data_IF_519458010028
#
_entry.id   IF_519458010028
#
_cell.length_a   1.000
_cell.length_b   1.000
_cell.length_c   1.000
_cell.angle_alpha   90.00
_cell.angle_beta   90.00
_cell.angle_gamma   90.00
#
_symmetry.space_group_name_H-M   'P 1'
#
loop_
_entity.id
_entity.type
_entity.pdbx_description
1 polymer ?
#
# COMPACT_ATOMS: atom_id res chain seq x y z
N UNK A 1 -0.24 -23.72 -24.51
CA UNK A 1 0.76 -22.26 -23.97
C UNK A 1 -0.18 -21.76 -22.94
N UNK A 2 0.33 -21.29 -21.74
CA UNK A 2 -0.68 -20.95 -21.00
C UNK A 2 -0.61 -19.07 -21.41
N UNK A 3 -1.83 -18.55 -21.91
CA UNK A 3 -2.18 -17.52 -21.71
C UNK A 3 -2.33 -16.80 -20.25
N UNK A 4 -0.98 -16.43 -20.11
CA UNK A 4 -0.92 -15.74 -18.42
C UNK A 4 -1.94 -14.58 -19.01
N UNK A 5 -3.05 -14.58 -18.24
CA UNK A 5 -4.25 -13.71 -18.28
C UNK A 5 -3.73 -12.63 -17.16
N UNK A 6 -3.44 -11.51 -17.86
CA UNK A 6 -3.18 -10.35 -16.78
C UNK A 6 -4.78 -10.31 -15.65
N UNK A 7 -4.32 -9.39 -14.39
CA UNK A 7 -5.74 -8.90 -13.97
C UNK A 7 -6.21 -7.84 -14.28
N UNK A 8 -7.54 -8.20 -14.71
CA UNK A 8 -8.04 -7.29 -15.45
C UNK A 8 -9.33 -5.72 -14.31
N UNK A 9 -9.39 -6.32 -13.10
CA UNK A 9 -9.98 -5.94 -12.13
C UNK A 9 -9.54 -6.52 -11.13
N UNK A 10 -9.35 -5.72 -9.67
CA UNK A 10 -9.59 -5.65 -8.67
C UNK A 10 -10.61 -5.15 -7.84
N UNK A 11 -11.63 -5.36 -7.19
CA UNK A 11 -11.99 -4.84 -5.73
C UNK A 11 -12.53 -5.40 -4.53
N UNK A 12 -11.87 -4.91 -3.70
CA UNK A 12 -11.99 -5.03 -2.35
C UNK A 12 -13.07 -3.96 -1.29
N UNK A 13 -14.22 -5.35 -0.94
CA UNK A 13 -14.99 -4.30 0.09
C UNK A 13 -15.21 -5.35 0.88
N UNK A 14 -16.08 -4.01 2.13
CA UNK A 14 -16.14 -4.63 3.24
C UNK A 14 -17.01 -6.05 3.54
N UNK A 15 -16.25 -7.05 4.57
CA UNK A 15 -16.74 -8.62 4.60
C UNK A 15 -18.22 -8.52 4.42
N UNK A 16 -18.57 -9.71 4.09
CA UNK A 16 -20.04 -10.30 3.82
C UNK A 16 -20.85 -9.10 3.08
N UNK A 17 -20.55 -8.22 2.64
CA UNK A 17 -21.16 -7.29 1.19
C UNK A 17 -21.09 -8.08 -0.20
N UNK A 18 -20.01 -8.45 -0.72
CA UNK A 18 -20.13 -8.93 -1.66
C UNK A 18 -21.52 -9.33 -2.48
N UNK A 19 -21.59 -10.51 -1.67
CA UNK A 19 -22.88 -11.02 -2.45
C UNK A 19 -24.23 -10.52 -2.19
N UNK A 20 -24.37 -9.47 -1.25
CA UNK A 20 -25.86 -8.79 -0.77
C UNK A 20 -25.50 -7.22 -1.53
N UNK A 21 -24.95 -6.51 -1.14
CA UNK A 21 -24.43 -5.69 -1.75
C UNK A 21 -23.39 -4.90 -1.35
N UNK A 22 -22.41 -4.72 -2.27
CA UNK A 22 -21.05 -3.98 -2.21
C UNK A 22 -21.28 -2.71 -1.31
N UNK A 23 -20.20 -2.82 -0.76
CA UNK A 23 -20.11 -1.34 0.62
C UNK A 23 -18.49 -1.09 0.86
N UNK A 24 -18.19 0.30 1.13
CA UNK A 24 -16.33 0.38 1.13
C UNK A 24 -15.95 -0.43 0.38
N UNK A 25 -16.15 0.26 -0.99
CA UNK A 25 -15.76 -0.87 -2.19
C UNK A 25 -14.02 0.01 -2.55
N UNK A 26 -13.76 -0.28 -2.46
CA UNK A 26 -12.21 0.19 -3.17
C UNK A 26 -11.74 -0.23 -4.49
N UNK A 27 -11.66 -0.20 -5.72
CA UNK A 27 -11.66 -0.34 -6.90
C UNK A 27 -10.02 0.14 -7.30
N UNK A 28 -9.54 -0.93 -8.16
CA UNK A 28 -8.30 -0.91 -8.51
C UNK A 28 -8.17 -1.04 -10.18
N UNK A 29 -8.07 0.51 -10.53
CA UNK A 29 -7.82 0.62 -11.65
C UNK A 29 -6.48 -0.26 -12.35
N UNK A 30 -6.69 -0.95 -12.40
CA UNK A 30 -5.15 -1.87 -12.86
C UNK A 30 -4.01 -1.32 -13.17
N UNK A 31 -2.73 -0.53 -13.01
CA UNK A 31 -1.95 0.09 -13.83
C UNK A 31 -1.44 -1.01 -14.59
N UNK A 32 0.28 -0.87 -14.73
CA UNK A 32 1.21 -1.83 -14.83
C UNK A 32 1.40 -2.88 -14.20
N UNK A 33 2.71 -3.55 -13.88
CA UNK A 33 2.87 -4.41 -13.12
C UNK A 33 1.57 -5.52 -12.74
N UNK A 34 0.86 -5.57 -13.78
CA UNK A 34 -0.73 -7.08 -13.26
C UNK A 34 0.07 -8.50 -13.35
N UNK A 35 -0.29 -8.77 -12.05
CA UNK A 35 0.27 -10.37 -12.51
C UNK A 35 -1.14 -11.57 -11.52
N UNK A 36 -1.06 -12.43 -11.75
CA UNK A 36 -1.61 -13.95 -11.50
C UNK A 36 -0.70 -14.72 -11.50
N UNK A 37 -0.30 -15.23 -10.17
CA UNK A 37 0.39 -16.29 -10.59
C UNK A 37 -0.39 -17.64 -9.07
N UNK A 38 0.08 -18.82 -9.47
CA UNK A 38 0.04 -20.02 -8.87
C UNK A 38 1.11 -20.69 -8.63
N UNK A 39 2.04 -20.76 -7.49
CA UNK A 39 2.58 -21.52 -7.37
C UNK A 39 2.15 -22.60 -6.19
N UNK A 40 3.08 -23.82 -6.01
CA UNK A 40 3.08 -24.91 -4.56
C UNK A 40 3.50 -24.34 -3.69
N UNK A 41 3.09 -24.02 -2.34
CA UNK A 41 3.45 -23.76 -1.30
C UNK A 41 3.54 -25.04 -1.02
N UNK A 42 4.24 -25.16 -0.28
CA UNK A 42 5.26 -26.28 0.71
C UNK A 42 5.12 -25.83 1.87
N UNK A 43 3.72 -26.58 2.69
CA UNK A 43 3.90 -25.99 4.34
C UNK A 43 4.70 -27.41 4.63
N UNK A 44 5.92 -26.86 5.16
CA UNK A 44 6.59 -27.99 6.33
C UNK A 44 6.17 -27.35 7.80
N UNK A 45 5.32 -28.47 8.25
CA UNK A 45 5.25 -28.22 9.88
C UNK A 45 6.19 -28.76 10.68
N UNK A 46 6.93 -28.66 11.30
CA UNK A 46 7.79 -29.12 11.98
C UNK A 46 7.65 -29.23 13.28
N UNK A 47 6.89 -30.10 13.71
CA UNK A 47 6.53 -30.55 15.37
C UNK A 47 6.71 -31.77 15.56
N UNK A 48 7.72 -32.57 15.73
CA UNK A 48 8.21 -33.77 16.37
C UNK A 48 7.07 -34.65 15.95
N UNK A 49 6.49 -35.76 14.81
CA UNK A 49 6.84 -37.33 14.94
C UNK A 49 5.22 -37.68 13.88
N UNK A 50 4.51 -36.90 13.76
CA UNK A 50 3.51 -37.31 12.49
C UNK A 50 3.77 -36.40 11.48
N UNK A 51 4.31 -36.35 9.98
CA UNK A 51 4.18 -35.41 8.68
C UNK A 51 2.97 -35.69 8.29
N UNK A 52 2.54 -34.51 8.32
CA UNK A 52 1.45 -34.35 7.12
C UNK A 52 1.80 -33.34 5.62
N UNK A 53 2.21 -34.07 4.72
CA UNK A 53 2.86 -32.94 3.80
C UNK A 53 1.50 -32.45 2.86
N UNK A 54 1.20 -31.06 3.51
CA UNK A 54 0.20 -30.60 3.02
C UNK A 54 0.63 -30.18 1.39
N UNK A 55 -0.07 -31.26 0.54
CA UNK A 55 0.02 -30.30 -0.84
C UNK A 55 -0.91 -29.18 -1.00
N UNK A 56 -0.32 -27.90 -1.20
CA UNK A 56 -1.16 -26.34 -0.87
C UNK A 56 -0.79 -25.60 -2.71
N UNK A 57 -1.78 -25.11 -3.12
CA UNK A 57 -1.25 -23.43 -3.84
C UNK A 57 -1.53 -22.36 -3.37
N UNK A 58 -0.27 -21.89 -3.41
CA UNK A 58 -0.09 -20.42 -3.51
C UNK A 58 -1.07 -19.39 -4.83
N UNK A 59 -2.16 -18.90 -4.17
CA UNK A 59 -2.78 -17.81 -5.34
C UNK A 59 -2.17 -16.60 -4.57
N UNK A 60 -1.37 -15.52 -5.88
CA UNK A 60 -1.33 -14.38 -6.05
C UNK A 60 -1.67 -13.47 -6.69
N UNK A 61 -2.09 -12.29 -6.47
CA UNK A 61 -2.61 -11.25 -7.35
C UNK A 61 -1.80 -9.99 -6.96
N UNK A 62 -1.14 -9.43 -7.97
CA UNK A 62 -0.43 -8.17 -7.68
C UNK A 62 -1.08 -7.15 -8.69
N UNK A 63 -1.60 -5.87 -8.73
CA UNK A 63 -1.41 -4.79 -9.21
C UNK A 63 -1.15 -3.52 -8.50
N UNK A 64 -1.14 -2.12 -9.79
CA UNK A 64 -0.78 -1.01 -9.07
C UNK A 64 -2.15 -0.47 -9.40
N UNK A 65 -2.38 0.40 -8.47
CA UNK A 65 -3.07 1.68 -9.31
C UNK A 65 -2.67 3.20 -9.22
N UNK A 66 -3.30 3.59 -10.12
CA UNK A 66 -2.79 4.67 -11.29
C UNK A 66 -3.49 6.16 -9.95
N UNK A 67 -4.39 5.91 -9.34
CA UNK A 67 -5.52 6.52 -8.16
C UNK A 67 -5.39 6.47 -6.91
N UNK A 68 -4.04 6.60 -6.64
CA UNK A 68 -3.92 6.66 -4.77
C UNK A 68 -4.31 7.72 -4.26
N UNK A 69 -5.81 7.35 -3.41
CA UNK A 69 -6.02 8.48 -2.86
C UNK A 69 -5.19 8.05 -1.04
N UNK A 70 -5.25 8.80 -0.37
CA UNK A 70 -4.78 8.39 1.56
C UNK A 70 -6.24 7.43 2.00
N UNK A 71 -7.50 7.69 1.27
CA UNK A 71 -8.51 7.34 2.10
C UNK A 71 -9.05 5.45 1.13
N UNK A 72 -7.92 5.16 0.49
CA UNK A 72 -8.13 3.92 -0.20
C UNK A 72 -6.71 3.12 0.51
N UNK A 73 -5.63 3.79 0.80
CA UNK A 73 -4.90 3.14 1.63
C UNK A 73 -4.60 3.11 2.93
N UNK A 74 -5.74 3.89 3.71
CA UNK A 74 -5.91 3.33 4.86
C UNK A 74 -7.57 2.60 4.76
N UNK A 75 -8.28 2.26 4.35
CA UNK A 75 -9.31 1.26 4.19
C UNK A 75 -9.15 0.04 3.54
N UNK A 76 -7.76 0.18 2.83
CA UNK A 76 -6.97 -1.03 2.58
C UNK A 76 -6.08 -2.10 3.60
N UNK A 77 -5.67 -1.08 4.74
CA UNK A 77 -4.92 -1.38 5.88
C UNK A 77 -6.08 -1.69 7.00
N UNK A 78 -7.55 -1.29 7.43
CA UNK A 78 -8.45 -1.62 7.85
C UNK A 78 -8.95 -3.13 7.51
N UNK A 79 -8.28 -3.22 5.96
CA UNK A 79 -8.75 -5.05 5.62
C UNK A 79 -7.89 -5.67 5.78
N UNK A 80 -6.30 -5.39 7.01
CA UNK A 80 -5.75 -6.48 6.98
C UNK A 80 -6.22 -7.98 7.61
N UNK A 81 -5.60 -9.02 7.28
CA UNK A 81 -5.79 -9.75 7.86
C UNK A 81 -7.12 -10.74 7.49
N UNK A 82 -7.44 -10.20 6.40
CA UNK A 82 -8.51 -11.28 5.42
C UNK A 82 -9.92 -10.10 5.64
N UNK A 83 -10.41 -9.31 6.21
CA UNK A 83 -11.34 -8.91 6.89
C UNK A 83 -11.80 -8.44 5.46
N UNK A 84 -12.41 -8.96 4.83
CA UNK A 84 -12.87 -7.69 3.07
C UNK A 84 -13.77 -9.44 2.37
N UNK A 85 -14.19 -8.91 1.87
CA UNK A 85 -14.44 -9.72 0.76
C UNK A 85 -14.08 -9.63 -0.55
N UNK A 86 -13.59 -9.85 -1.45
CA UNK A 86 -12.62 -9.43 -2.71
C UNK A 86 -12.90 -10.04 -3.84
N UNK A 87 -13.22 -9.47 -4.80
CA UNK A 87 -13.30 -9.78 -6.71
C UNK A 87 -12.39 -9.20 -7.26
N UNK A 88 -11.50 -10.59 -7.55
CA UNK A 88 -11.00 -10.36 -8.86
C UNK A 88 -11.30 -10.58 -10.63
N UNK A 89 -11.26 -9.69 -11.11
CA UNK A 89 -11.50 -10.53 -12.51
C UNK A 89 -9.85 -10.69 -13.69
N UNK A 90 -10.02 -11.61 -14.18
CA UNK A 90 -9.00 -11.67 -15.12
C UNK A 90 -9.30 -11.46 -16.19
N UNK A 91 -7.96 -11.08 -17.48
CA UNK A 91 -7.98 -10.74 -18.40
C UNK A 91 -8.71 -11.68 -19.80
N UNK A 92 -8.68 -12.75 -19.20
CA UNK A 92 -9.49 -13.70 -19.62
C UNK A 92 -11.03 -14.11 -19.49
N UNK A 93 -11.46 -13.20 -18.77
CA UNK A 93 -12.64 -13.76 -17.62
C UNK A 93 -13.31 -14.15 -16.82
N UNK A 94 -11.99 -14.68 -16.03
CA UNK A 94 -12.59 -15.68 -15.10
C UNK A 94 -12.45 -14.69 -13.76
N UNK A 95 -13.77 -14.67 -13.18
CA UNK A 95 -14.06 -13.76 -11.89
C UNK A 95 -13.95 -14.87 -10.57
N UNK A 96 -12.34 -14.58 -10.15
CA UNK A 96 -12.47 -15.08 -8.56
C UNK A 96 -13.19 -13.70 -7.47
N UNK A 97 -14.03 -14.77 -6.93
CA UNK A 97 -14.29 -14.40 -5.42
C UNK A 97 -14.27 -14.92 -4.36
N UNK A 98 -13.53 -13.95 -3.58
CA UNK A 98 -12.72 -14.42 -1.72
C UNK A 98 -13.52 -13.61 -1.41
N UNK A 99 -14.62 -14.26 -0.05
CA UNK A 99 -15.48 -14.13 1.14
C UNK A 99 -14.58 -14.48 2.36
N UNK A 100 -14.44 -13.13 3.02
CA UNK A 100 -14.43 -13.58 4.22
C UNK A 100 -14.07 -14.21 5.17
N UNK A 101 -15.33 -14.90 5.25
CA UNK A 101 -15.72 -16.04 5.86
C UNK A 101 -15.43 -17.39 5.62
N UNK A 102 -15.13 -17.37 4.43
CA UNK A 102 -15.58 -18.88 3.62
C UNK A 102 -13.83 -19.63 3.15
N UNK A 103 -13.15 -18.28 2.10
CA UNK A 103 -12.11 -18.24 1.69
C UNK A 103 -11.68 -17.26 1.77
N UNK A 104 -10.97 -16.27 2.73
CA UNK A 104 -10.38 -15.14 3.17
C UNK A 104 -9.01 -14.56 2.02
N UNK A 105 -8.94 -13.66 2.04
CA UNK A 105 -7.32 -13.08 1.32
C UNK A 105 -6.76 -12.53 1.61
N UNK A 106 -5.63 -12.33 2.05
CA UNK A 106 -4.58 -11.33 2.69
C UNK A 106 -4.29 -10.18 1.65
N UNK A 107 -4.12 -9.14 2.50
CA UNK A 107 -4.30 -7.84 1.60
C UNK A 107 -2.69 -7.24 2.31
N UNK A 108 -1.89 -6.77 1.09
CA UNK A 108 -0.77 -6.36 1.98
C UNK A 108 -0.53 -4.96 0.40
N UNK A 109 -1.26 -3.69 0.99
CA UNK A 109 -1.05 -2.17 0.63
C UNK A 109 0.63 -2.21 0.33
N UNK A 110 1.36 -1.32 -0.49
CA UNK A 110 2.26 -0.41 -0.47
C UNK A 110 2.16 0.97 -1.24
N UNK A 111 2.22 1.97 -0.71
CA UNK A 111 1.74 3.50 -0.66
C UNK A 111 3.71 3.56 -1.21
N UNK A 112 3.74 4.25 -2.82
CA UNK A 112 4.90 4.44 -3.25
C UNK A 112 4.54 5.93 -3.94
N UNK A 113 5.56 6.86 -3.60
CA UNK A 113 5.68 8.06 -4.15
C UNK A 113 6.85 8.78 -4.57
N UNK A 114 7.25 9.11 -5.42
CA UNK A 114 8.50 9.35 -6.06
C UNK A 114 8.11 10.85 -6.72
N UNK A 115 8.86 11.56 -7.66
CA UNK A 115 8.77 12.95 -8.41
C UNK A 115 7.84 12.17 -9.66
N UNK A 116 8.20 11.53 -10.35
CA UNK A 116 7.38 10.87 -11.43
C UNK A 116 6.08 10.16 -11.27
N UNK A 117 5.82 9.59 -10.36
CA UNK A 117 4.61 8.29 -9.69
C UNK A 117 4.09 8.79 -8.42
N UNK A 118 2.71 8.04 -8.39
CA UNK A 118 2.31 7.64 -7.18
C UNK A 118 1.31 6.83 -7.69
N UNK A 119 1.80 5.83 -6.64
CA UNK A 119 1.42 4.49 -6.86
C UNK A 119 0.52 3.68 -5.24
N UNK A 120 -1.04 3.06 -5.18
CA UNK A 120 -0.78 2.25 -4.45
C UNK A 120 -0.37 0.77 -5.24
N UNK A 121 0.64 -0.10 -4.60
CA UNK A 121 0.46 -1.39 -4.97
C UNK A 121 -0.26 -2.28 -4.15
N UNK A 122 -1.00 -3.68 -4.83
CA UNK A 122 -1.68 -4.37 -3.97
C UNK A 122 -1.01 -5.73 -4.07
N UNK A 123 -0.76 -6.29 -3.44
CA UNK A 123 -0.92 -7.77 -3.35
C UNK A 123 -1.58 -8.79 -2.22
N UNK A 124 -2.02 -9.49 -3.15
CA UNK A 124 -3.28 -10.19 -2.45
C UNK A 124 -2.55 -12.14 -2.45
N UNK A 125 -2.82 -12.29 -1.48
CA UNK A 125 -2.53 -13.87 -1.36
C UNK A 125 -3.38 -14.97 -0.38
N UNK A 126 -3.77 -15.89 -1.32
CA UNK A 126 -3.97 -17.23 -0.45
C UNK A 126 -3.75 -18.19 -0.28
N UNK A 127 -3.34 -19.00 0.01
CA UNK A 127 -2.75 -20.43 0.06
C UNK A 127 -4.45 -21.98 0.56
N UNK A 128 -4.13 -22.57 -0.50
CA UNK A 128 -5.28 -23.17 -0.53
C UNK A 128 -4.91 -24.62 -0.91
N UNK A 129 -6.07 -25.84 -0.09
CA UNK A 129 -5.19 -27.37 -0.59
C UNK A 129 -5.77 -27.32 -1.92
N UNK A 130 -4.62 -28.62 -2.82
CA UNK A 130 -5.19 -28.33 -4.47
C UNK A 130 -5.97 -28.56 -4.92
N UNK A 131 -6.84 -29.52 -3.95
CA UNK A 131 -8.64 -29.98 -4.76
C UNK A 131 -9.73 -28.74 -4.24
N UNK A 132 -9.35 -27.87 -2.91
CA UNK A 132 -10.19 -26.43 -3.29
C UNK A 132 -9.61 -25.57 -4.23
N UNK A 133 -8.47 -25.72 -4.80
CA UNK A 133 -8.25 -24.60 -5.57
C UNK A 133 -8.55 -24.90 -6.79
N UNK A 134 -8.56 -26.16 -7.20
CA UNK A 134 -8.75 -26.51 -8.40
C UNK A 134 -10.06 -26.12 -8.66
N UNK A 135 -11.11 -26.50 -7.67
CA UNK A 135 -12.55 -26.16 -7.82
C UNK A 135 -12.87 -24.60 -7.47
N UNK A 136 -12.24 -23.93 -7.55
CA UNK A 136 -12.32 -22.12 -7.38
C UNK A 136 -11.74 -21.64 -8.55
N UNK A 137 -10.53 -22.36 -9.11
CA UNK A 137 -10.13 -22.08 -10.48
C UNK A 137 -11.73 -22.64 -11.70
N UNK A 138 -12.50 -23.49 -11.91
CA UNK A 138 -13.08 -24.19 -12.16
C UNK A 138 -14.86 -23.02 -12.13
N UNK A 139 -14.52 -22.87 -10.95
CA UNK A 139 -15.82 -22.20 -10.47
C UNK A 139 -15.73 -20.52 -11.16
N UNK A 140 -14.29 -19.87 -11.10
CA UNK A 140 -14.19 -18.62 -11.53
C UNK A 140 -14.14 -18.40 -12.92
N UNK A 141 -14.08 -20.04 -13.73
CA UNK A 141 -14.27 -19.77 -15.48
C UNK A 141 -15.95 -19.67 -15.65
N UNK A 142 -16.57 -20.29 -14.69
CA UNK A 142 -18.20 -19.87 -15.14
C UNK A 142 -18.52 -18.71 -13.91
N UNK A 143 -17.91 -18.13 -13.03
CA UNK A 143 -18.57 -17.34 -12.38
C UNK A 143 -18.98 -15.73 -12.68
N UNK A 144 -20.23 -15.29 -12.55
CA UNK A 144 -20.85 -13.67 -13.17
C UNK A 144 -20.21 -12.45 -12.25
N UNK A 145 -19.45 -11.80 -12.57
CA UNK A 145 -18.93 -10.66 -12.01
C UNK A 145 -20.17 -9.64 -11.19
N UNK A 146 -19.94 -9.50 -9.92
CA UNK A 146 -20.26 -8.20 -9.84
C UNK A 146 -20.09 -7.24 -9.61
N UNK A 147 -21.49 -6.60 -10.35
CA UNK A 147 -20.89 -4.78 -10.61
C UNK A 147 -20.64 -3.91 -9.16
N UNK A 148 -19.59 -3.46 -9.31
CA UNK A 148 -18.79 -3.10 -8.11
C UNK A 148 -18.92 -1.41 -7.53
N UNK A 149 -19.49 -0.99 -8.62
CA UNK A 149 -19.63 0.89 -9.04
C UNK A 149 -18.71 1.16 -10.74
N UNK A 150 -19.27 2.20 -10.49
CA UNK A 150 -18.67 3.14 -11.73
C UNK A 150 -17.40 4.22 -11.09
N UNK A 151 -16.55 3.57 -11.87
CA UNK A 151 -16.28 3.37 -13.06
C UNK A 151 -15.73 1.88 -12.41
N UNK A 152 -16.23 0.65 -13.28
CA UNK A 152 -15.74 -0.49 -13.26
C UNK A 152 -14.78 -0.68 -13.62
N UNK A 153 -13.73 -1.61 -13.87
CA UNK A 153 -11.99 -1.03 -13.65
C UNK A 153 -11.35 -0.62 -13.25
N UNK A 154 -11.97 0.50 -12.24
CA UNK A 154 -11.28 1.59 -11.23
C UNK A 154 -10.83 2.33 -11.44
N UNK A 155 -10.48 2.61 -12.98
CA UNK A 155 -9.70 3.72 -13.42
C UNK A 155 -10.67 5.15 -13.66
N UNK A 156 -10.71 6.11 -13.34
CA UNK A 156 -11.44 7.12 -13.33
C UNK A 156 -10.67 8.55 -13.54
N UNK A 157 -10.39 8.77 -14.96
CA UNK A 157 -9.81 9.77 -15.97
C UNK A 157 -9.76 11.20 -14.89
N UNK A 158 -10.68 11.43 -14.25
CA UNK A 158 -10.79 12.63 -13.41
C UNK A 158 -9.95 12.49 -12.09
N UNK A 159 -10.15 11.56 -12.16
CA UNK A 159 -9.18 11.31 -10.31
C UNK A 159 -7.52 10.38 -10.56
N UNK A 160 -7.22 10.64 -11.30
CA UNK A 160 -5.99 10.23 -11.52
C UNK A 160 -5.49 11.41 -10.91
N UNK A 161 -4.42 10.82 -10.08
CA UNK A 161 -3.11 11.75 -9.07
C UNK A 161 -1.66 11.41 -9.68
N UNK A 162 -0.90 12.38 -10.32
CA UNK A 162 0.73 13.29 -10.40
C UNK A 162 0.87 13.44 -9.48
N UNK A 163 2.27 13.05 -8.92
CA UNK A 163 3.16 13.38 -8.35
C UNK A 163 3.01 14.55 -8.56
N UNK A 164 3.25 15.40 -7.64
CA UNK A 164 2.99 17.41 -7.51
C UNK A 164 3.83 17.39 -6.22
N UNK A 165 5.00 17.71 -5.54
CA UNK A 165 5.59 18.03 -4.13
C UNK A 165 5.24 19.21 -4.49
N UNK A 166 4.25 19.90 -3.11
CA UNK A 166 4.12 21.19 -2.59
C UNK A 166 5.64 21.43 -1.48
N UNK A 167 5.49 21.10 -0.75
CA UNK A 167 6.67 21.03 0.03
C UNK A 167 6.90 19.69 1.23
N UNK A 168 7.83 20.07 1.57
CA UNK A 168 8.65 18.94 2.86
C UNK A 168 8.83 19.92 3.76
N UNK A 169 8.47 19.64 5.08
CA UNK A 169 8.78 20.49 6.03
C UNK A 169 8.65 19.87 6.99
N UNK A 170 9.82 19.96 8.24
CA UNK A 170 10.29 19.65 9.61
C UNK A 170 9.83 20.80 10.39
N UNK A 171 8.60 20.82 11.61
CA UNK A 171 8.08 21.74 11.78
C UNK A 171 8.52 23.56 12.06
N UNK A 172 9.54 23.38 12.26
CA UNK A 172 10.34 24.59 12.98
C UNK A 172 10.83 25.26 12.12
N UNK A 173 11.06 25.61 10.88
CA UNK A 173 11.42 26.95 10.08
C UNK A 173 11.20 26.27 8.56
N UNK A 174 11.60 27.67 7.58
CA UNK A 174 11.54 27.49 6.13
C UNK A 174 11.30 25.80 5.24
N UNK A 175 11.02 25.97 4.50
CA UNK A 175 10.30 24.43 3.25
C UNK A 175 11.91 23.94 3.25
N UNK A 176 11.82 22.91 3.49
CA UNK A 176 13.82 22.54 3.75
C UNK A 176 13.58 21.90 2.48
N UNK A 177 13.28 21.73 1.04
CA UNK A 177 13.34 20.76 -0.09
C UNK A 177 12.58 21.42 -1.02
N UNK A 178 12.22 22.59 -1.20
CA UNK A 178 11.40 23.02 -2.41
C UNK A 178 12.08 22.44 -4.21
N UNK A 179 13.21 21.91 -4.05
CA UNK A 179 14.01 21.84 -4.98
C UNK A 179 14.96 20.54 -4.86
N UNK A 180 14.20 19.48 -5.02
CA UNK A 180 14.63 18.22 -5.05
C UNK A 180 15.35 17.57 -6.05
N UNK A 181 17.06 17.13 -6.10
CA UNK A 181 17.50 16.41 -7.43
C UNK A 181 16.69 14.99 -7.27
N UNK A 182 16.04 14.35 -6.17
CA UNK A 182 15.05 13.12 -6.33
C UNK A 182 14.28 13.16 -4.57
N UNK A 183 13.49 12.52 -4.65
CA UNK A 183 12.31 12.32 -3.92
C UNK A 183 12.21 10.49 -3.83
N UNK A 184 11.98 9.81 -2.89
CA UNK A 184 11.41 9.00 -2.61
C UNK A 184 10.82 8.22 -1.70
N UNK A 185 9.35 8.13 -1.44
CA UNK A 185 8.78 7.85 -0.27
C UNK A 185 8.09 6.42 -0.34
N UNK A 186 8.19 5.22 0.19
CA UNK A 186 7.52 4.25 0.09
C UNK A 186 7.17 3.67 1.62
N UNK A 187 5.82 3.08 1.55
CA UNK A 187 5.27 2.72 2.77
C UNK A 187 4.49 1.39 2.57
N UNK A 188 5.82 0.52 3.38
CA UNK A 188 5.20 -1.08 2.97
C UNK A 188 4.77 -1.82 4.34
N UNK A 189 4.45 -2.80 4.64
CA UNK A 189 3.86 -3.80 5.63
C UNK A 189 5.40 -4.32 6.00
N UNK A 190 5.43 -4.14 7.50
CA UNK A 190 6.67 -4.75 8.00
C UNK A 190 5.73 -5.96 8.46
N UNK A 191 6.59 -7.00 7.63
CA UNK A 191 6.35 -8.64 7.81
C UNK A 191 7.03 -8.78 9.22
N UNK A 192 6.11 -9.37 9.82
CA UNK A 192 6.83 -9.82 11.43
C UNK A 192 7.43 -11.16 10.94
N UNK A 193 8.87 -11.04 11.33
CA UNK A 193 9.79 -12.13 11.11
C UNK A 193 9.49 -13.58 11.99
N UNK A 194 8.01 -13.23 13.06
CA UNK A 194 7.64 -14.30 13.83
C UNK A 194 6.14 -14.06 14.27
N UNK A 195 5.45 -14.15 13.29
CA UNK A 195 4.18 -14.84 13.18
C UNK A 195 4.46 -15.48 14.51
N UNK A 196 3.26 -15.16 15.17
CA UNK A 196 3.75 -15.97 16.69
C UNK A 196 3.32 -17.79 15.58
N UNK A 197 4.21 -18.83 16.57
CA UNK A 197 4.15 -20.15 16.35
C UNK A 197 3.00 -20.48 16.92
N UNK A 198 2.10 -20.42 15.54
CA UNK A 198 -0.02 -20.73 15.36
C UNK A 198 -0.90 -19.68 14.79
N UNK A 199 -0.57 -18.84 14.52
CA UNK A 199 -0.72 -17.37 13.89
C UNK A 199 -0.80 -17.27 12.32
N UNK A 200 0.03 -17.87 11.76
CA UNK A 200 -0.18 -18.17 9.93
C UNK A 200 -1.08 -19.46 10.10
N UNK A 201 -2.62 -18.92 9.49
CA UNK A 201 -3.23 -19.99 9.16
C UNK A 201 -2.76 -20.27 7.53
N UNK A 202 -3.28 -21.53 7.12
CA UNK A 202 -2.47 -22.18 5.94
C UNK A 202 -3.52 -20.96 4.60
N UNK A 203 -4.65 -20.41 4.92
CA UNK A 203 -5.48 -19.46 4.31
C UNK A 203 -5.26 -18.15 4.40
N UNK A 204 -4.11 -17.61 5.26
CA UNK A 204 -3.62 -16.14 5.20
C UNK A 204 -2.66 -15.47 5.41
N UNK A 205 -1.70 -15.73 4.49
CA UNK A 205 0.05 -15.66 4.85
C UNK A 205 0.11 -14.59 4.88
N UNK A 206 -0.61 -13.19 4.53
CA UNK A 206 0.18 -11.83 4.82
C UNK A 206 -0.34 -11.01 6.45
N UNK A 207 -0.22 -11.37 7.44
CA UNK A 207 -0.41 -10.80 9.01
C UNK A 207 0.55 -9.53 9.31
N UNK A 208 0.25 -8.98 8.86
CA UNK A 208 1.60 -7.58 9.64
C UNK A 208 0.79 -6.71 10.71
N UNK A 209 1.38 -6.14 11.72
CA UNK A 209 0.85 -5.21 12.36
C UNK A 209 1.67 -4.00 12.87
N UNK A 210 2.68 -3.81 12.03
CA UNK A 210 3.53 -2.42 11.82
C UNK A 210 3.58 -2.32 10.06
N UNK A 211 3.45 -1.33 9.85
CA UNK A 211 3.70 -0.43 8.52
C UNK A 211 5.38 0.45 8.98
N UNK A 212 6.23 -0.16 7.78
CA UNK A 212 7.28 0.08 7.77
C UNK A 212 7.40 1.86 6.55
N UNK A 213 8.45 2.66 7.13
CA UNK A 213 8.39 3.43 6.37
C UNK A 213 9.48 3.71 5.99
N UNK A 214 9.83 4.03 4.80
CA UNK A 214 11.64 4.21 4.09
C UNK A 214 11.59 5.53 2.77
N UNK A 215 11.82 6.88 3.58
CA UNK A 215 11.83 8.14 2.98
C UNK A 215 13.45 7.93 2.31
N UNK A 216 14.04 8.67 1.28
CA UNK A 216 14.88 8.57 0.67
C UNK A 216 15.04 10.11 -0.36
N UNK A 217 15.37 10.94 0.28
CA UNK A 217 15.49 12.34 -0.21
C UNK A 217 17.07 12.85 -0.54
N UNK A 218 17.22 13.23 -1.58
CA UNK A 218 18.60 14.01 -2.50
C UNK A 218 18.50 15.16 -2.49
N UNK A 219 19.52 15.74 -2.86
CA UNK A 219 20.33 16.80 -3.51
C UNK A 219 21.87 17.67 -3.67
N UNK A 220 22.18 18.66 -4.21
CA UNK A 220 22.83 18.72 -5.06
C UNK A 220 23.39 20.30 -4.42
N UNK A 221 24.51 20.16 -4.10
CA UNK A 221 25.31 21.52 -4.35
C UNK A 221 24.61 23.00 -3.70
N UNK A 222 23.85 23.87 -3.77
CA UNK A 222 23.64 25.25 -3.02
C UNK A 222 22.36 24.65 -1.83
N UNK A 223 21.70 23.73 -2.43
CA UNK A 223 21.30 23.24 -1.32
C UNK A 223 20.94 22.74 0.02
N UNK A 224 22.49 22.25 -0.29
CA UNK A 224 23.02 21.38 1.25
C UNK A 224 22.64 22.03 2.90
N UNK A 225 22.93 23.41 2.59
CA UNK A 225 22.60 23.89 4.16
C UNK A 225 21.00 23.67 4.44
N UNK A 226 19.94 23.57 3.79
CA UNK A 226 19.19 23.16 3.91
C UNK A 226 18.97 21.94 4.71
N UNK A 227 19.49 20.72 4.71
CA UNK A 227 19.95 19.53 4.99
C UNK A 227 21.06 19.55 6.49
N UNK A 228 22.08 20.21 6.41
CA UNK A 228 22.38 20.26 7.17
C UNK A 228 21.52 21.23 8.60
N UNK A 229 20.87 22.16 8.10
CA UNK A 229 20.16 22.31 9.23
C UNK A 229 19.21 21.55 9.74
N UNK A 230 18.72 20.43 8.79
CA UNK A 230 18.15 19.09 9.53
C UNK A 230 18.65 18.34 10.39
N UNK A 231 19.90 18.11 9.94
CA UNK A 231 20.78 17.16 10.96
C UNK A 231 21.41 17.56 12.27
N UNK A 232 20.83 19.04 12.41
CA UNK A 232 21.00 19.67 13.70
C UNK A 232 19.85 19.71 14.39
N UNK A 233 18.46 19.34 13.79
CA UNK A 233 17.29 19.20 14.46
C UNK A 233 17.33 17.63 15.44
N UNK A 234 18.31 16.89 15.05
CA UNK A 234 18.50 15.60 16.18
C UNK A 234 18.18 14.40 15.00
N UNK A 235 18.20 13.29 15.86
CA UNK A 235 18.02 11.98 15.15
C UNK A 235 16.77 11.60 14.79
N UNK A 236 15.62 12.26 15.34
CA UNK A 236 14.01 12.24 15.69
C UNK A 236 13.27 13.33 15.40
N UNK A 237 13.30 13.66 13.66
CA UNK A 237 12.49 14.46 13.81
C UNK A 237 11.11 14.60 13.57
N UNK A 238 10.40 15.25 13.95
CA UNK A 238 8.76 15.55 13.05
C UNK A 238 9.34 16.28 11.10
N UNK A 239 8.31 15.03 10.42
CA UNK A 239 8.46 15.40 8.82
C UNK A 239 7.34 15.71 7.94
N UNK A 240 6.64 16.50 7.24
CA UNK A 240 5.81 16.72 6.34
C UNK A 240 5.61 16.38 5.34
N UNK A 241 5.26 15.74 4.46
CA UNK A 241 5.38 15.80 2.89
C UNK A 241 3.88 16.20 2.64
N UNK A 242 4.08 17.29 1.70
CA UNK A 242 2.60 17.58 1.60
C UNK A 242 2.71 17.93 -0.39
N UNK A 243 1.81 16.65 -0.58
CA UNK A 243 1.78 16.60 -2.53
C UNK A 243 0.18 17.67 -2.50
N UNK A 244 0.53 18.09 -3.92
CA UNK A 244 -0.91 18.87 -4.75
C UNK A 244 -1.56 17.91 -5.21
N UNK A 245 -3.03 17.62 -5.21
CA UNK A 245 -4.15 17.00 -5.59
C UNK A 245 -4.83 18.37 -6.34
N UNK A 246 -5.88 17.66 -7.00
CA UNK A 246 -6.56 18.79 -8.08
C UNK A 246 -7.49 19.93 -7.42
N UNK A 247 -7.06 21.19 -7.81
CA UNK A 247 -7.95 22.60 -7.06
C UNK A 247 -6.87 22.88 -6.11
N UNK A 248 -8.00 23.13 -5.28
CA UNK A 248 -7.09 23.75 -4.09
C UNK A 248 -6.64 22.83 -2.85
N UNK A 249 -6.89 21.19 -3.09
CA UNK A 249 -6.70 20.00 -2.04
C UNK A 249 -5.59 19.31 -1.99
N UNK A 250 -5.33 18.90 -0.83
CA UNK A 250 -3.59 18.32 -0.89
C UNK A 250 -3.57 16.71 -0.08
N UNK A 251 -2.45 16.07 -0.16
CA UNK A 251 -2.54 14.70 0.43
C UNK A 251 -1.11 15.11 1.32
N UNK A 252 -1.24 14.92 2.49
CA UNK A 252 -0.34 15.35 3.60
C UNK A 252 0.26 14.12 4.33
N UNK A 253 1.64 14.00 4.13
CA UNK A 253 2.10 12.75 4.79
C UNK A 253 2.28 13.24 6.47
N UNK A 254 1.94 13.12 7.68
CA UNK A 254 2.51 13.37 8.92
C UNK A 254 3.17 13.11 9.89
N UNK A 255 4.51 12.79 10.07
CA UNK A 255 5.02 12.15 10.58
C UNK A 255 5.89 12.56 12.16
N UNK A 256 5.35 12.38 13.34
CA UNK A 256 5.66 13.56 14.33
C UNK A 256 6.70 12.93 15.05
N UNK A 257 7.41 13.89 16.13
CA UNK A 257 8.79 13.75 16.58
C UNK A 257 8.75 12.27 16.84
N UNK A 258 10.15 11.78 17.09
CA UNK A 258 10.08 10.40 17.49
C UNK A 258 9.54 9.18 16.48
N UNK A 259 8.89 9.76 15.55
CA UNK A 259 8.32 8.50 14.54
C UNK A 259 9.91 7.90 13.69
N UNK A 260 10.35 8.56 13.19
CA UNK A 260 11.12 8.64 11.96
C UNK A 260 12.52 8.72 12.46
N UNK A 261 13.63 8.06 12.12
CA UNK A 261 15.31 7.78 12.44
C UNK A 261 15.50 8.48 11.32
N UNK A 262 16.18 9.77 11.79
CA UNK A 262 17.04 10.28 10.01
C UNK A 262 18.79 9.55 10.38
N UNK A 263 19.34 8.89 8.80
CA UNK A 263 20.15 9.33 8.70
C UNK A 263 21.03 10.13 7.52
N UNK A 264 21.82 10.73 7.27
CA UNK A 264 22.33 11.98 6.39
C UNK A 264 23.87 11.05 5.87
N UNK A 265 24.18 11.03 4.76
CA UNK A 265 25.18 10.80 4.33
C UNK A 265 25.37 11.68 2.48
N UNK A 266 26.91 12.42 2.83
CA UNK A 266 27.49 13.02 1.83
C UNK A 266 28.13 12.17 1.19
N UNK A 267 27.73 12.15 0.10
CA UNK A 267 28.67 11.75 -1.35
C UNK A 267 29.50 12.60 -1.79
N UNK A 268 30.65 12.62 -1.84
CA UNK A 268 31.43 13.82 -2.73
C UNK A 268 32.73 13.23 -3.76
N UNK A 269 32.14 13.48 -5.03
CA UNK A 269 33.31 12.62 -5.79
C UNK A 269 33.91 13.99 -6.68
N UNK A 270 34.80 14.26 -7.34
CA UNK A 270 34.92 15.11 -8.44
C UNK A 270 34.49 16.01 -9.03
N UNK A 271 33.28 15.12 -9.18
CA UNK A 271 32.67 16.24 -10.44
C UNK A 271 30.69 16.38 -10.06
N UNK A 272 30.85 15.77 -8.95
CA UNK A 272 29.14 16.33 -8.23
C UNK A 272 29.54 16.37 -6.46
N UNK A 273 28.95 16.68 -5.56
CA UNK A 273 28.91 16.47 -4.13
C UNK A 273 27.06 16.34 -3.74
N UNK A 274 26.94 15.00 -3.43
CA UNK A 274 25.25 14.51 -3.74
C UNK A 274 24.79 14.47 -2.11
N UNK A 275 24.12 15.51 -1.16
CA UNK A 275 23.43 14.49 -0.25
C UNK A 275 22.23 14.00 0.36
N UNK A 276 22.08 13.01 0.69
CA UNK A 276 21.10 12.40 1.08
C UNK A 276 20.82 11.87 2.32
N UNK A 277 19.63 12.06 2.60
CA UNK A 277 18.70 11.99 3.50
C UNK A 277 17.58 10.93 3.68
N UNK A 278 18.09 10.02 4.43
CA UNK A 278 17.52 8.81 4.63
C UNK A 278 16.99 8.75 5.91
N UNK A 279 15.47 8.29 5.80
CA UNK A 279 14.20 8.65 7.22
C UNK A 279 13.75 7.21 7.08
N UNK A 280 13.59 6.42 8.22
CA UNK A 280 13.14 5.65 8.44
C UNK A 280 11.81 4.90 9.55
N UNK A 281 10.73 4.10 9.64
CA UNK A 281 9.84 4.10 10.75
C UNK A 281 9.61 3.10 10.82
N UNK A 282 8.89 2.03 12.00
CA UNK A 282 8.21 0.98 11.83
C UNK A 282 7.07 1.28 12.85
N UNK A 283 6.35 1.98 12.20
CA UNK A 283 4.82 2.35 13.09
C UNK A 283 3.79 1.25 13.47
N UNK A 284 3.23 1.37 14.28
CA UNK A 284 2.06 0.52 14.88
C UNK A 284 0.89 0.97 13.83
N UNK A 285 0.01 0.23 13.16
CA UNK A 285 -0.70 -0.16 11.92
C UNK A 285 -1.63 1.42 12.71
N UNK A 286 -2.14 1.10 14.28
CA UNK A 286 -2.74 1.39 15.30
C UNK A 286 -2.40 3.12 15.19
N UNK A 287 -1.50 3.09 15.39
CA UNK A 287 -1.08 5.25 15.69
C UNK A 287 -0.91 5.37 14.08
N UNK A 288 -1.60 4.69 13.05
CA UNK A 288 -1.65 5.38 11.57
C UNK A 288 -3.34 5.85 11.66
N UNK A 289 -3.79 7.42 11.35
CA UNK A 289 -4.88 8.15 11.49
C UNK A 289 -4.95 8.82 10.02
N UNK A 290 -6.35 8.82 9.44
CA UNK A 290 -6.35 9.94 8.80
C UNK A 290 -7.37 10.76 9.21
N UNK A 291 -7.17 11.65 9.00
CA UNK A 291 -7.40 13.60 9.41
C UNK A 291 -8.08 14.01 8.07
N UNK A 292 -9.47 14.36 7.97
CA UNK A 292 -10.18 15.43 6.74
C UNK A 292 -10.29 16.47 7.41
N UNK A 293 -10.71 17.20 6.31
CA UNK A 293 -11.39 18.64 6.46
C UNK A 293 -10.64 19.55 6.11
N UNK A 294 -10.76 21.11 5.74
CA UNK A 294 -10.10 22.04 5.38
C UNK A 294 -8.86 22.77 5.94
N UNK A 295 -8.09 21.82 6.64
CA UNK A 295 -6.94 22.45 7.43
C UNK A 295 -6.19 21.30 7.11
N UNK A 296 -6.60 19.64 6.77
CA UNK A 296 -6.00 18.54 6.46
C UNK A 296 -6.09 18.51 5.06
N UNK A 297 -6.56 19.59 4.31
CA UNK A 297 -6.09 19.62 2.67
C UNK A 297 -7.29 18.95 1.79
N UNK A 298 -9.02 19.04 2.67
CA UNK A 298 -9.95 18.06 2.18
C UNK A 298 -11.10 19.28 1.14
N UNK A 299 -11.53 18.75 0.29
CA UNK A 299 -13.03 19.82 0.01
C UNK A 299 -14.28 19.17 0.54
N UNK A 300 -15.42 19.57 0.39
CA UNK A 300 -16.39 19.46 1.39
C UNK A 300 -16.64 17.92 1.47
N UNK A 301 -15.97 17.15 0.59
CA UNK A 301 -15.88 15.39 0.85
C UNK A 301 -15.43 15.46 1.66
N UNK A 302 -15.99 14.89 2.84
CA UNK A 302 -15.80 14.32 4.17
C UNK A 302 -15.24 12.88 3.93
N UNK A 303 -14.54 12.31 2.83
CA UNK A 303 -14.21 10.80 2.93
C UNK A 303 -12.75 10.67 2.85
N UNK A 304 -11.94 11.95 2.62
CA UNK A 304 -11.06 12.45 2.31
C UNK A 304 -10.33 11.73 0.98
N UNK A 305 -11.10 11.58 -0.04
CA UNK A 305 -10.92 11.07 -1.65
C UNK A 305 -10.08 12.08 -1.87
N UNK A 306 -10.74 13.58 -1.86
CA UNK A 306 -9.73 14.58 -2.41
C UNK A 306 -8.16 14.99 -1.91
N UNK A 307 -8.93 15.06 -0.79
CA UNK A 307 -7.23 15.19 -0.10
C UNK A 307 -7.37 14.67 1.19
N UNK A 308 -6.10 14.91 2.31
CA UNK A 308 -6.39 14.28 3.48
C UNK A 308 -5.09 14.59 4.06
N UNK A 309 -4.63 14.17 5.68
CA UNK A 309 -3.82 13.98 6.28
C UNK A 309 -3.67 12.80 7.08
N UNK A 310 -2.59 11.79 6.61
CA UNK A 310 -2.12 10.27 6.86
C UNK A 310 -1.07 10.48 8.61
N UNK A 311 -1.64 10.94 9.45
CA UNK A 311 -0.86 11.20 10.51
C UNK A 311 0.04 10.09 10.89
N UNK A 312 1.14 9.95 11.22
CA UNK A 312 1.88 8.90 12.05
C UNK A 312 2.58 8.95 13.22
N UNK A 313 2.07 8.33 14.34
CA UNK A 313 1.86 8.97 15.46
C UNK A 313 3.47 8.26 16.31
N UNK A 314 4.32 8.77 17.23
CA UNK A 314 5.23 8.20 18.01
C UNK A 314 4.52 7.08 18.41
N UNK A 315 5.77 6.19 19.55
CA UNK A 315 5.37 4.75 20.22
C UNK A 315 4.91 5.88 22.09
#
# INVERSE_FOLDING_TARGET
MANTSGVAQIGVMAAGTLNAAPTGVVLMGLASNQSFTTEDAMVTKIERDDYEIAHQKLLTFSADTLQPSLYAFMTLLSYRGGNCDVQAILENGMVYKFLAATNPIGITPVLYLDDESRTIKVKLKASFPVAVWQAMELAAASAAAINLGTPQSGRDSAKIRKSSPLFTQSPSTAEMFSNYSKRTVEISPAVKGTCHPGAKQSWNIDLYDRMQVNGVFQTEDATKQLLYNQEAKGMFPELWLKDANAGSYFDLLKFEAGCLQQKVKLDNNDTKAVLTATYKARVPIEKITLGVGAANGDSVDGTGVDGGTLTFAAL
#
